data_IF_302768079123
#
_entry.id   IF_302768079123
#
_cell.length_a   1.000
_cell.length_b   1.000
_cell.length_c   1.000
_cell.angle_alpha   90.00
_cell.angle_beta   90.00
_cell.angle_gamma   90.00
#
_symmetry.space_group_name_H-M   'P 1'
#
loop_
_entity.id
_entity.type
_entity.pdbx_description
1 polymer ?
#
# COMPACT_ATOMS: atom_id res chain seq x y z
N UNK A 1 -19.96 27.68 9.55
CA UNK A 1 -20.19 26.18 9.04
C UNK A 1 -19.47 26.49 7.64
N UNK A 2 -18.99 27.70 7.15
CA UNK A 2 -17.88 28.17 6.16
C UNK A 2 -16.52 27.76 6.74
N UNK A 3 -16.39 28.31 8.04
CA UNK A 3 -15.05 28.11 9.05
C UNK A 3 -15.08 26.74 9.50
N UNK A 4 -15.98 26.18 10.14
CA UNK A 4 -16.07 24.35 10.16
C UNK A 4 -15.34 24.02 9.36
N UNK A 5 -16.02 23.93 8.07
CA UNK A 5 -15.74 23.51 6.58
C UNK A 5 -14.15 23.58 6.57
N UNK A 6 -13.84 25.03 6.54
CA UNK A 6 -12.33 25.40 6.33
C UNK A 6 -11.26 24.57 7.61
N UNK A 7 -11.33 24.64 8.64
CA UNK A 7 -10.87 23.95 9.62
C UNK A 7 -11.14 22.40 9.53
N UNK A 8 -11.78 22.28 8.96
CA UNK A 8 -11.94 20.07 9.11
C UNK A 8 -11.23 19.81 7.79
N UNK A 9 -11.23 20.31 6.63
CA UNK A 9 -10.38 20.26 5.66
C UNK A 9 -9.20 20.64 6.16
N UNK A 10 -8.08 21.91 6.36
CA UNK A 10 -7.17 22.02 7.38
C UNK A 10 -6.67 20.90 8.04
N UNK A 11 -7.14 20.55 8.83
CA UNK A 11 -7.20 19.66 9.97
C UNK A 11 -6.54 18.25 9.12
N UNK A 12 -6.68 18.16 7.86
CA UNK A 12 -6.18 17.13 7.41
C UNK A 12 -7.89 15.77 6.57
N UNK A 13 -8.47 16.34 7.15
CA UNK A 13 -9.61 15.67 6.42
C UNK A 13 -9.72 15.45 4.53
N UNK A 14 -10.13 13.92 4.53
CA UNK A 14 -10.43 13.82 2.93
C UNK A 14 -11.71 15.00 2.55
N UNK A 15 -12.62 14.69 3.44
CA UNK A 15 -13.58 15.55 2.97
C UNK A 15 -15.03 16.39 4.16
N UNK A 16 -15.01 17.02 3.90
CA UNK A 16 -16.40 17.46 5.09
C UNK A 16 -17.64 18.17 4.68
N UNK A 17 -18.56 17.53 5.22
CA UNK A 17 -19.86 17.74 4.70
C UNK A 17 -21.00 18.51 5.88
N UNK A 18 -21.61 19.69 5.76
CA UNK A 18 -22.24 19.79 6.51
C UNK A 18 -23.85 19.27 6.20
N UNK A 19 -24.66 18.93 7.39
CA UNK A 19 -26.18 18.62 7.49
C UNK A 19 -26.82 20.52 7.31
N UNK A 20 -28.04 20.09 6.48
CA UNK A 20 -28.56 19.19 5.61
C UNK A 20 -27.68 18.60 4.49
N UNK A 21 -27.59 17.67 4.21
CA UNK A 21 -26.58 17.23 2.82
C UNK A 21 -27.58 16.44 2.04
N UNK A 22 -26.95 16.57 0.56
CA UNK A 22 -27.40 15.47 -0.81
C UNK A 22 -26.75 14.95 -0.32
N UNK A 23 -27.63 13.35 -0.66
CA UNK A 23 -27.48 12.16 -0.82
C UNK A 23 -26.36 11.68 -1.71
N UNK A 24 -26.94 12.19 -2.70
CA UNK A 24 -26.28 11.65 -4.15
C UNK A 24 -24.27 12.65 -3.87
N UNK A 25 -24.48 14.08 -3.35
CA UNK A 25 -23.33 14.55 -3.33
C UNK A 25 -21.99 13.72 -2.32
N UNK A 26 -22.61 12.90 -1.05
CA UNK A 26 -22.35 12.41 -0.26
C UNK A 26 -21.93 10.97 -0.54
N UNK A 27 -22.55 10.20 -1.67
CA UNK A 27 -22.29 8.89 -2.85
C UNK A 27 -20.92 9.36 -3.32
N UNK A 28 -21.12 10.15 -4.07
CA UNK A 28 -19.71 10.89 -5.17
C UNK A 28 -18.83 11.45 -4.71
N UNK A 29 -18.72 11.59 -3.45
CA UNK A 29 -17.53 11.70 -2.66
C UNK A 29 -17.09 10.64 -2.52
N UNK A 30 -17.70 9.55 -1.75
CA UNK A 30 -17.50 8.31 -1.25
C UNK A 30 -16.56 7.76 -2.42
N UNK A 31 -17.25 7.56 -3.53
CA UNK A 31 -16.41 7.17 -4.56
C UNK A 31 -15.39 7.69 -5.47
N UNK A 32 -15.11 8.60 -5.41
CA UNK A 32 -14.06 9.59 -5.57
C UNK A 32 -12.55 9.21 -4.98
N UNK A 33 -13.09 9.36 -3.52
CA UNK A 33 -12.35 8.65 -2.09
C UNK A 33 -11.38 7.36 -2.17
N UNK A 34 -12.75 6.28 -2.79
CA UNK A 34 -12.21 4.78 -3.33
C UNK A 34 -11.34 4.62 -4.17
N UNK A 35 -11.79 5.42 -5.34
CA UNK A 35 -11.02 5.59 -6.72
C UNK A 35 -9.50 5.89 -6.72
N UNK A 36 -9.57 7.11 -5.84
CA UNK A 36 -7.87 7.64 -5.57
C UNK A 36 -7.36 7.02 -4.76
N UNK A 37 -7.87 6.35 -3.67
CA UNK A 37 -7.42 5.13 -3.19
C UNK A 37 -6.48 3.52 -3.71
N UNK A 38 -7.78 3.44 -4.98
CA UNK A 38 -7.11 1.93 -5.95
C UNK A 38 -6.23 2.88 -6.79
N UNK A 39 -6.32 3.55 -7.32
CA UNK A 39 -5.14 4.35 -8.03
C UNK A 39 -3.86 4.34 -7.67
N UNK A 40 -3.45 5.28 -6.25
CA UNK A 40 -2.51 4.84 -5.33
C UNK A 40 -1.93 3.40 -4.74
N UNK A 41 -2.72 2.56 -5.06
CA UNK A 41 -2.36 1.10 -4.37
C UNK A 41 -2.13 0.49 -5.87
N UNK A 42 -2.42 0.70 -6.46
CA UNK A 42 -2.22 0.41 -7.58
C UNK A 42 -0.82 0.84 -8.58
N UNK A 43 -0.44 1.60 -8.33
CA UNK A 43 0.71 2.86 -8.43
C UNK A 43 1.99 1.62 -7.89
N UNK A 44 1.88 0.92 -6.81
CA UNK A 44 2.33 0.30 -5.83
C UNK A 44 2.43 -1.05 -5.82
N UNK A 45 1.91 -1.82 -6.76
CA UNK A 45 1.79 -3.15 -7.95
C UNK A 45 3.30 -3.46 -7.36
N UNK A 46 3.57 -4.60 -7.20
CA UNK A 46 4.82 -6.08 -7.35
C UNK A 46 5.36 -5.67 -8.89
N UNK A 47 4.30 -5.12 -9.71
CA UNK A 47 4.90 -5.52 -10.85
C UNK A 47 5.49 -4.17 -11.40
N UNK A 48 4.89 -3.13 -11.06
CA UNK A 48 5.43 -1.44 -11.12
C UNK A 48 6.67 -1.06 -10.50
N UNK A 49 6.97 -2.19 -9.50
CA UNK A 49 8.20 -1.97 -8.40
C UNK A 49 9.74 -2.13 -9.33
N UNK A 50 8.93 -3.15 -10.44
CA UNK A 50 10.04 -3.96 -10.67
C UNK A 50 11.10 -2.29 -12.14
N UNK A 51 9.84 -1.40 -12.47
CA UNK A 51 10.18 -0.43 -13.47
C UNK A 51 10.90 0.66 -12.87
N UNK A 52 11.91 0.42 -12.37
CA UNK A 52 12.89 1.76 -11.65
C UNK A 52 12.33 2.80 -12.69
N UNK A 53 11.26 3.48 -12.31
CA UNK A 53 10.45 4.58 -12.80
C UNK A 53 11.31 5.22 -11.88
N UNK A 54 11.91 6.80 -12.57
CA UNK A 54 12.64 8.29 -11.46
C UNK A 54 11.75 8.68 -11.11
N UNK A 55 11.87 8.40 -9.77
CA UNK A 55 10.88 8.94 -9.01
C UNK A 55 11.34 10.38 -8.45
N UNK A 56 10.02 11.37 -8.66
CA UNK A 56 10.80 12.87 -9.17
C UNK A 56 11.01 13.06 -7.17
N UNK A 57 10.99 12.36 -6.10
CA UNK A 57 11.32 12.46 -4.78
C UNK A 57 11.35 10.92 -4.14
N UNK A 58 12.32 11.63 -3.11
CA UNK A 58 12.32 10.19 -2.43
C UNK A 58 10.44 9.45 -1.78
N UNK A 59 10.53 8.53 -1.90
CA UNK A 59 9.06 7.95 -1.76
C UNK A 59 9.21 6.71 -0.88
N UNK A 60 8.73 7.39 0.76
CA UNK A 60 9.14 6.12 1.82
C UNK A 60 8.60 5.29 1.33
N UNK A 61 7.55 5.00 0.87
CA UNK A 61 6.16 4.07 0.69
C UNK A 61 6.57 2.90 -0.54
N UNK A 62 7.56 3.01 -1.49
CA UNK A 62 7.88 2.59 -2.40
C UNK A 62 9.36 1.95 -1.87
N UNK A 63 10.32 3.06 -0.49
CA UNK A 63 11.68 2.48 -0.34
C UNK A 63 10.82 1.25 0.46
N UNK A 64 10.44 1.42 1.19
CA UNK A 64 9.46 0.37 2.51
C UNK A 64 9.20 -1.09 1.61
N UNK A 65 8.81 -1.14 -0.04
CA UNK A 65 7.88 -2.08 -0.28
C UNK A 65 9.35 -2.66 -1.40
N UNK A 66 10.48 -1.73 -1.29
CA UNK A 66 11.62 -2.34 -1.98
C UNK A 66 12.45 -3.09 -0.99
N UNK A 67 12.77 -2.54 0.35
CA UNK A 67 13.03 -3.19 1.41
C UNK A 67 12.26 -4.56 1.90
N UNK A 68 11.34 -4.56 1.73
CA UNK A 68 10.61 -6.16 1.62
C UNK A 68 10.71 -7.14 1.10
N UNK A 69 10.53 -6.56 -0.51
CA UNK A 69 10.82 -6.99 -1.75
C UNK A 69 12.39 -7.76 -1.39
N UNK A 70 13.95 -7.09 -0.89
CA UNK A 70 14.58 -7.62 -1.13
C UNK A 70 14.84 -8.90 0.35
N UNK A 71 14.46 -8.74 1.04
CA UNK A 71 14.68 -9.63 2.21
C UNK A 71 13.66 -10.98 1.84
N UNK A 72 12.68 -10.81 1.27
CA UNK A 72 11.70 -11.99 0.44
C UNK A 72 12.63 -12.43 -1.18
N UNK A 73 13.37 -11.89 -1.48
CA UNK A 73 14.58 -12.57 -2.28
C UNK A 73 15.80 -13.08 -1.52
N UNK A 74 16.00 -12.35 -0.76
CA UNK A 74 17.07 -12.86 0.37
C UNK A 74 16.88 -14.84 0.69
N UNK A 75 15.34 -15.10 0.88
CA UNK A 75 14.82 -16.36 1.58
C UNK A 75 14.21 -16.76 0.15
N UNK A 76 14.32 -16.58 -0.93
CA UNK A 76 13.75 -17.42 -1.85
C UNK A 76 13.38 -18.57 -1.52
N UNK A 77 14.35 -19.41 -1.78
CA UNK A 77 14.61 -20.76 -1.65
C UNK A 77 13.99 -21.71 -0.62
N UNK A 78 13.98 -21.10 0.52
CA UNK A 78 13.31 -21.73 2.18
C UNK A 78 11.85 -21.36 1.93
N UNK A 79 10.88 -22.25 1.41
CA UNK A 79 9.73 -22.68 1.89
C UNK A 79 9.31 -22.42 3.02
N UNK A 80 9.64 -22.63 4.10
CA UNK A 80 9.42 -22.15 5.63
C UNK A 80 9.29 -21.18 5.77
N UNK A 81 9.73 -19.75 4.60
CA UNK A 81 9.64 -18.41 5.35
C UNK A 81 8.25 -18.07 4.96
N UNK A 82 8.00 -17.49 6.12
CA UNK A 82 6.76 -17.18 6.27
C UNK A 82 6.03 -15.32 6.62
N UNK A 83 5.38 -15.02 7.46
CA UNK A 83 4.99 -13.50 7.71
C UNK A 83 5.64 -13.28 8.87
N UNK A 84 5.83 -14.11 9.71
CA UNK A 84 6.77 -14.07 10.81
C UNK A 84 7.92 -13.92 11.19
N UNK A 85 8.73 -14.92 9.99
CA UNK A 85 9.98 -14.75 9.42
C UNK A 85 10.07 -13.57 9.03
N UNK A 86 9.45 -13.19 8.40
CA UNK A 86 9.17 -11.38 7.59
C UNK A 86 9.79 -10.31 8.52
N UNK A 87 8.40 -10.44 9.52
CA UNK A 87 8.36 -9.48 10.31
C UNK A 87 9.38 -9.37 11.18
N UNK A 88 10.20 -10.38 11.81
CA UNK A 88 11.54 -10.91 12.58
C UNK A 88 12.29 -9.78 11.58
N UNK A 89 12.51 -10.00 10.18
CA UNK A 89 13.87 -9.93 9.24
C UNK A 89 13.62 -8.40 9.59
N UNK A 90 12.41 -7.78 9.57
CA UNK A 90 12.17 -6.18 8.85
C UNK A 90 11.80 -5.55 10.54
N UNK A 91 12.60 -6.33 11.74
CA UNK A 91 12.56 -5.78 13.07
C UNK A 91 10.90 -5.41 13.53
N UNK A 92 9.90 -5.66 12.94
CA UNK A 92 8.47 -5.09 12.76
C UNK A 92 7.46 -6.47 13.71
N UNK A 93 6.65 -5.85 14.49
CA UNK A 93 5.85 -6.92 14.61
C UNK A 93 4.54 -7.21 13.79
N UNK A 94 4.00 -8.73 13.56
CA UNK A 94 4.04 -9.22 12.77
C UNK A 94 2.25 -8.03 12.38
N UNK A 95 1.79 -8.04 13.55
CA UNK A 95 0.48 -6.62 12.84
C UNK A 95 0.99 -5.40 12.72
N UNK A 96 1.76 -4.98 13.11
CA UNK A 96 2.48 -3.65 11.93
C UNK A 96 3.14 -3.67 10.34
N UNK A 97 3.45 -4.85 10.08
CA UNK A 97 3.94 -5.20 9.11
C UNK A 97 2.71 -5.35 8.22
N UNK A 98 2.04 -6.15 8.27
CA UNK A 98 0.27 -6.73 8.17
C UNK A 98 -0.43 -5.21 8.14
N UNK A 99 -0.46 -3.90 8.68
CA UNK A 99 -1.39 -3.14 8.64
C UNK A 99 -0.34 -2.01 7.22
N UNK A 100 0.55 -1.77 7.69
CA UNK A 100 1.39 -1.15 6.56
C UNK A 100 1.96 -1.77 5.41
N UNK A 101 1.74 -3.46 5.29
CA UNK A 101 1.80 -3.76 3.12
C UNK A 101 0.62 -3.87 2.92
N UNK A 102 -0.43 -4.29 3.98
CA UNK A 102 -2.34 -4.33 3.59
C UNK A 102 -2.64 -2.42 3.08
N UNK A 103 -2.12 -1.81 3.58
CA UNK A 103 -2.34 0.12 3.18
C UNK A 103 -1.74 0.47 2.45
N UNK A 104 -0.13 0.24 1.93
CA UNK A 104 0.10 0.28 0.88
C UNK A 104 0.14 -0.42 -0.64
N UNK A 105 0.02 -1.65 -0.09
CA UNK A 105 -0.50 -2.24 -1.75
C UNK A 105 -1.63 -3.12 -1.97
N UNK A 106 -2.68 -3.20 -0.42
CA UNK A 106 -3.70 -3.62 -0.35
C UNK A 106 -3.81 -5.29 -0.48
N UNK A 107 -2.35 -6.18 -0.18
CA UNK A 107 -1.88 -7.43 0.23
C UNK A 107 -2.39 -7.90 1.90
N UNK A 108 -2.39 -8.96 2.10
CA UNK A 108 -2.12 -9.56 3.45
C UNK A 108 -0.55 -9.93 3.34
N UNK A 109 0.53 -9.90 4.39
CA UNK A 109 1.70 -10.33 4.33
C UNK A 109 1.98 -11.72 3.82
N UNK A 110 1.02 -12.71 3.97
CA UNK A 110 1.58 -13.90 2.88
C UNK A 110 1.17 -13.99 1.38
N UNK A 111 0.02 -13.14 1.23
CA UNK A 111 -0.21 -13.36 -0.40
C UNK A 111 0.83 -12.30 -1.13
N UNK A 112 1.34 -11.39 0.01
CA UNK A 112 2.82 -10.58 -0.96
C UNK A 112 3.72 -11.38 -0.86
N UNK A 113 4.10 -12.01 -0.13
CA UNK A 113 5.22 -12.91 -0.09
C UNK A 113 5.00 -14.09 -1.28
N UNK A 114 3.95 -14.40 -1.36
CA UNK A 114 3.75 -15.03 -2.48
C UNK A 114 3.36 -14.35 -4.01
N UNK A 115 3.06 -13.42 -4.08
CA UNK A 115 3.03 -12.68 -5.56
C UNK A 115 4.55 -12.20 -5.74
N UNK A 116 5.27 -11.78 -4.38
CA UNK A 116 6.84 -11.64 -5.50
C UNK A 116 7.47 -12.97 -5.26
N UNK A 117 7.31 -13.55 -4.92
CA UNK A 117 7.98 -15.65 -5.09
C UNK A 117 7.40 -15.51 -6.97
N UNK A 118 6.15 -15.53 -7.00
CA UNK A 118 5.71 -15.57 -8.56
C UNK A 118 6.20 -15.05 -9.69
N UNK A 119 6.61 -14.02 -9.05
CA UNK A 119 7.21 -12.54 -9.54
C UNK A 119 8.47 -13.20 -10.18
N UNK A 120 9.19 -13.25 -9.20
CA UNK A 120 10.40 -13.87 -9.64
C UNK A 120 10.42 -14.90 -10.25
N UNK A 121 9.56 -16.08 -10.13
CA UNK A 121 10.01 -17.38 -10.80
C UNK A 121 9.59 -17.46 -11.99
N UNK A 122 8.67 -16.68 -12.44
CA UNK A 122 7.96 -15.83 -13.75
C UNK A 122 9.60 -15.26 -14.67
N UNK A 123 10.08 -14.56 -13.92
CA UNK A 123 11.46 -14.14 -14.46
C UNK A 123 12.59 -15.11 -14.91
N UNK A 124 12.97 -16.68 -14.35
CA UNK A 124 13.70 -17.32 -14.00
C UNK A 124 13.09 -18.60 -15.13
N UNK A 125 11.79 -18.38 -15.27
CA UNK A 125 11.30 -19.63 -16.56
C UNK A 125 11.25 -18.89 -17.93
N UNK A 126 11.82 -17.69 -18.21
CA UNK A 126 11.49 -16.92 -19.39
C UNK A 126 12.98 -17.22 -19.89
#
# INVERSE_FOLDING_TARGET
MQEDKLEGISSGADAYLTKPFQKEELLLRMQMLISKRQQLQAAYSVEQLKENRPQKAPDKQAEFLNHVIRVIHEHLEDSSFNATELSKALAMSDSQLYRKLKAISNLSTSIFIRKVRLEKSKELLK
#
